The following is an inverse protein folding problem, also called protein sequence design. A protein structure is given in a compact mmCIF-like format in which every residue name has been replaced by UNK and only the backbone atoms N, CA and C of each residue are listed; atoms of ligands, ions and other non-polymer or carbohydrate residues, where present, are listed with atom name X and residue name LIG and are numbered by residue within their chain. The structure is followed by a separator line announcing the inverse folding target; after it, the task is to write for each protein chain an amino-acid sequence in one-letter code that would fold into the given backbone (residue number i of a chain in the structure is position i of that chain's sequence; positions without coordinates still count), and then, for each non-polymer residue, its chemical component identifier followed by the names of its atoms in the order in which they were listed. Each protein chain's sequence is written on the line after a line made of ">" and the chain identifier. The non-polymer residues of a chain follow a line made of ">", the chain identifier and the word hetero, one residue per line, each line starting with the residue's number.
data_IF_039162563910
#
_entry.id   IF_039162563910
#
_cell.length_a   1.000
_cell.length_b   1.000
_cell.length_c   1.000
_cell.angle_alpha   90.00
_cell.angle_beta   90.00
_cell.angle_gamma   90.00
#
_symmetry.space_group_name_H-M   'P 1'
#
loop_
_entity.id
_entity.type
_entity.pdbx_description
1 polymer ?
#
# COMPACT_ATOMS: atom_id res chain seq x y z
N UNK A 1 -5.69 -25.65 -19.58
CA UNK A 1 -5.34 -24.35 -18.89
C UNK A 1 -5.25 -23.68 -18.12
N UNK A 2 -4.36 -23.51 -17.00
CA UNK A 2 -4.56 -22.60 -15.84
C UNK A 2 -4.80 -21.33 -16.23
N UNK A 3 -6.18 -20.65 -16.44
CA UNK A 3 -5.76 -19.19 -16.55
C UNK A 3 -5.21 -18.51 -15.65
N UNK A 4 -3.97 -17.94 -16.15
CA UNK A 4 -3.64 -16.68 -15.25
C UNK A 4 -3.89 -15.82 -15.02
N UNK A 5 -4.21 -15.51 -13.40
CA UNK A 5 -5.40 -14.28 -13.31
C UNK A 5 -4.93 -12.98 -13.21
N UNK A 6 -5.36 -12.04 -14.01
CA UNK A 6 -4.72 -10.24 -14.55
C UNK A 6 -4.36 -9.90 -13.13
N UNK A 7 -5.38 -9.75 -12.27
CA UNK A 7 -5.53 -8.78 -11.46
C UNK A 7 -6.09 -9.42 -9.89
N UNK A 8 -4.39 -8.99 -8.60
CA UNK A 8 -4.93 -9.22 -7.20
C UNK A 8 -5.29 -7.91 -7.04
N UNK A 9 -6.16 -7.85 -6.03
CA UNK A 9 -6.47 -6.75 -5.15
C UNK A 9 -6.38 -7.36 -3.79
N UNK A 10 -5.43 -6.41 -2.75
CA UNK A 10 -4.83 -6.82 -1.60
C UNK A 10 -5.09 -5.76 -0.92
N UNK A 11 -5.91 -5.85 0.46
CA UNK A 11 -6.43 -4.82 1.18
C UNK A 11 -6.15 -5.48 2.81
N UNK A 12 -5.25 -5.17 3.50
CA UNK A 12 -5.05 -5.29 4.79
C UNK A 12 -6.47 -4.59 5.75
N UNK A 13 -6.88 -5.79 7.05
CA UNK A 13 -7.80 -5.26 7.77
C UNK A 13 -7.26 -5.47 9.07
N UNK A 14 -7.90 -4.59 9.76
CA UNK A 14 -7.87 -4.35 11.71
C UNK A 14 -8.46 -3.51 12.15
N UNK A 15 -9.32 -4.39 12.82
CA UNK A 15 -10.47 -3.84 13.10
C UNK A 15 -11.54 -2.85 12.65
N UNK A 16 -12.25 -3.21 11.12
CA UNK A 16 -12.88 -2.73 10.33
C UNK A 16 -14.11 -3.09 9.93
N UNK A 17 -14.73 -4.31 10.93
CA UNK A 17 -15.70 -4.94 11.05
C UNK A 17 -17.03 -3.87 10.03
N UNK A 18 -17.05 -2.93 10.78
CA UNK A 18 -18.59 -1.95 10.29
C UNK A 18 -17.66 -1.60 8.95
N UNK A 19 -16.72 -1.56 8.30
CA UNK A 19 -16.64 -1.11 7.04
C UNK A 19 -16.73 -2.70 5.69
N UNK A 20 -16.45 -3.05 6.33
CA UNK A 20 -15.62 -4.56 5.49
C UNK A 20 -17.23 -4.57 4.18
N UNK A 21 -18.38 -4.95 5.01
CA UNK A 21 -19.52 -5.88 3.76
C UNK A 21 -19.63 -4.24 2.95
N UNK A 22 -19.45 -3.24 3.03
CA UNK A 22 -19.97 -1.90 1.96
C UNK A 22 -17.67 -1.79 1.23
N UNK A 23 -16.99 -1.90 1.80
CA UNK A 23 -16.07 -2.20 1.07
C UNK A 23 -15.98 -3.04 0.40
N UNK A 24 -16.01 -4.79 0.34
CA UNK A 24 -16.21 -5.81 -0.53
C UNK A 24 -17.01 -5.55 -1.51
N UNK A 25 -18.37 -4.66 -1.32
CA UNK A 25 -19.58 -4.25 -2.38
C UNK A 25 -18.99 -3.61 -3.17
N UNK A 26 -18.26 -2.80 -2.78
CA UNK A 26 -17.43 -1.37 -3.62
C UNK A 26 -16.41 -2.09 -4.72
N UNK A 27 -15.66 -3.12 -3.83
CA UNK A 27 -14.76 -3.42 -4.83
C UNK A 27 -15.09 -4.40 -6.29
N UNK A 28 -16.08 -5.42 -6.01
CA UNK A 28 -17.33 -6.18 -6.70
C UNK A 28 -17.70 -4.71 -7.81
N UNK A 29 -18.22 -4.16 -7.12
CA UNK A 29 -18.87 -3.67 -7.98
C UNK A 29 -17.98 -2.42 -9.45
N UNK A 30 -16.83 -1.95 -8.64
CA UNK A 30 -15.88 -1.55 -9.26
C UNK A 30 -14.93 -2.71 -10.30
N UNK A 31 -15.08 -3.77 -9.84
CA UNK A 31 -14.59 -5.07 -11.05
C UNK A 31 -15.78 -5.39 -11.82
N UNK A 32 -16.93 -5.46 -11.68
CA UNK A 32 -18.04 -6.01 -12.76
C UNK A 32 -18.09 -5.10 -14.19
N UNK A 33 -17.28 -3.96 -13.76
CA UNK A 33 -17.10 -3.47 -14.94
C UNK A 33 -16.29 -3.51 -15.72
N UNK A 34 -15.14 -4.50 -15.38
CA UNK A 34 -13.85 -4.62 -16.03
C UNK A 34 -14.06 -6.21 -16.16
N UNK A 35 -12.84 -6.67 -17.79
CA UNK A 35 -13.01 -7.86 -18.22
C UNK A 35 -11.66 -8.23 -18.14
N UNK A 36 -11.22 -8.11 -16.70
CA UNK A 36 -9.75 -8.88 -15.94
C UNK A 36 -10.42 -10.02 -15.11
N UNK A 37 -9.59 -10.88 -14.99
CA UNK A 37 -9.86 -11.79 -14.16
C UNK A 37 -9.37 -11.18 -13.26
N UNK A 38 -9.84 -11.53 -12.19
CA UNK A 38 -9.50 -11.04 -10.57
C UNK A 38 -9.48 -11.85 -9.11
N UNK A 39 -8.42 -11.39 -8.06
CA UNK A 39 -8.94 -11.88 -7.06
C UNK A 39 -9.07 -11.42 -6.05
N UNK A 40 -9.68 -10.75 -4.86
CA UNK A 40 -9.71 -9.87 -3.56
C UNK A 40 -8.89 -10.93 -2.61
N UNK A 41 -7.68 -10.41 -1.95
CA UNK A 41 -7.29 -10.88 -0.36
C UNK A 41 -7.29 -9.78 0.49
N UNK A 42 -8.22 -10.22 0.99
CA UNK A 42 -8.07 -9.37 2.60
C UNK A 42 -7.39 -10.24 3.92
N UNK A 43 -6.67 -9.15 4.17
CA UNK A 43 -5.31 -10.20 5.32
C UNK A 43 -5.64 -9.58 6.52
N UNK A 44 -6.38 -9.88 7.41
CA UNK A 44 -6.58 -9.53 8.68
C UNK A 44 -5.19 -10.00 9.57
N UNK A 45 -4.93 -8.92 9.80
CA UNK A 45 -3.78 -8.21 10.99
C UNK A 45 -4.20 -8.28 12.65
N UNK A 46 -4.84 -9.57 12.71
CA UNK A 46 -4.97 -10.19 13.91
C UNK A 46 -6.32 -8.62 14.80
N UNK A 47 -7.54 -8.98 14.40
CA UNK A 47 -8.81 -8.37 14.65
C UNK A 47 -9.85 -9.18 15.46
N UNK A 48 -10.40 -8.43 16.68
CA UNK A 48 -10.85 -8.90 17.82
C UNK A 48 -12.16 -8.46 18.11
N UNK A 49 -12.65 -7.68 16.56
CA UNK A 49 -14.26 -7.01 16.44
C UNK A 49 -14.98 -7.96 15.96
N UNK A 50 -14.67 -9.23 15.64
CA UNK A 50 -15.40 -9.96 14.44
C UNK A 50 -15.51 -9.88 13.15
N UNK A 51 -14.02 -8.86 12.64
CA UNK A 51 -13.88 -8.72 11.58
C UNK A 51 -13.43 -10.46 10.60
N UNK A 52 -12.58 -11.35 11.65
CA UNK A 52 -12.09 -12.79 11.14
C UNK A 52 -13.48 -13.76 10.46
N UNK A 53 -14.67 -13.92 11.56
CA UNK A 53 -15.71 -14.40 11.38
C UNK A 53 -16.30 -13.88 9.98
N UNK A 54 -16.95 -12.40 9.43
CA UNK A 54 -17.06 -12.03 8.59
C UNK A 54 -16.34 -12.32 7.05
N UNK A 55 -15.18 -12.10 7.19
CA UNK A 55 -13.91 -12.80 6.19
C UNK A 55 -14.30 -13.93 6.01
N UNK A 56 -14.03 -14.88 6.66
CA UNK A 56 -14.52 -16.08 6.52
C UNK A 56 -15.43 -16.47 5.75
N UNK A 57 -16.59 -16.24 6.34
CA UNK A 57 -18.20 -15.80 5.47
C UNK A 57 -18.06 -15.60 4.15
N UNK A 58 -17.53 -14.49 4.18
CA UNK A 58 -17.15 -13.71 2.21
C UNK A 58 -15.81 -14.73 1.46
N UNK A 59 -15.08 -15.37 2.17
CA UNK A 59 -14.36 -16.26 1.48
C UNK A 59 -15.00 -17.30 1.15
N UNK A 60 -15.90 -18.58 1.73
CA UNK A 60 -17.15 -19.07 1.54
C UNK A 60 -18.05 -18.73 0.40
N UNK A 61 -18.41 -17.68 0.67
CA UNK A 61 -19.65 -17.67 -0.38
C UNK A 61 -19.09 -16.93 -2.09
N UNK A 62 -17.49 -16.68 -1.99
CA UNK A 62 -17.18 -16.12 -3.27
C UNK A 62 -15.76 -16.47 -3.75
N UNK A 63 -15.80 -17.66 -4.74
CA UNK A 63 -14.73 -17.91 -5.38
C UNK A 63 -13.40 -17.43 -5.77
N UNK A 64 -13.44 -15.31 -6.09
CA UNK A 64 -12.36 -14.84 -6.14
C UNK A 64 -12.50 -13.63 -4.51
N UNK A 65 -12.78 -14.42 -3.58
CA UNK A 65 -12.33 -13.38 -2.31
C UNK A 65 -11.72 -14.97 -1.34
N UNK A 66 -10.73 -14.45 -0.99
CA UNK A 66 -9.53 -14.99 -0.39
C UNK A 66 -9.45 -14.36 0.87
N UNK A 67 -9.61 -14.96 1.78
CA UNK A 67 -8.89 -14.31 3.06
C UNK A 67 -7.90 -15.29 4.10
N UNK A 68 -7.26 -14.22 4.26
CA UNK A 68 -5.91 -14.64 5.11
C UNK A 68 -5.91 -14.30 6.77
N UNK A 69 -5.75 -14.59 7.46
CA UNK A 69 -5.68 -14.66 9.00
C UNK A 69 -4.61 -14.60 9.79
N UNK A 70 -3.59 -13.69 10.01
CA UNK A 70 -2.46 -13.67 10.94
C UNK A 70 -3.29 -14.07 12.04
N UNK A 71 -1.92 -14.54 13.08
CA UNK A 71 -2.27 -14.90 14.71
C UNK A 71 -2.14 -13.79 15.60
N UNK A 72 -2.04 -12.79 15.38
CA UNK A 72 -1.80 -11.76 16.28
C UNK A 72 -1.41 -10.22 15.47
N UNK A 73 -1.66 -9.43 15.64
CA UNK A 73 -1.49 -8.11 14.88
C UNK A 73 0.02 -7.62 14.91
N UNK A 74 0.82 -7.78 13.74
CA UNK A 74 2.21 -7.57 13.37
C UNK A 74 2.44 -6.49 12.30
N UNK A 75 1.29 -5.53 12.38
CA UNK A 75 1.33 -4.22 11.35
C UNK A 75 0.78 -4.71 10.25
N UNK A 76 0.25 -3.10 9.43
CA UNK A 76 0.10 -2.88 7.87
C UNK A 76 0.94 -3.67 7.01
N UNK A 77 2.31 -3.42 7.48
CA UNK A 77 3.22 -4.02 6.15
C UNK A 77 3.49 -5.65 5.93
N UNK A 78 3.12 -6.17 7.44
CA UNK A 78 3.50 -7.88 6.85
C UNK A 78 2.39 -8.20 6.53
N UNK A 79 0.49 -7.59 6.98
CA UNK A 79 -0.60 -7.62 6.20
C UNK A 79 -0.37 -7.39 4.83
N UNK A 80 0.23 -6.47 4.01
CA UNK A 80 0.52 -6.43 2.85
C UNK A 80 1.31 -7.13 2.37
N UNK A 81 2.35 -7.35 3.32
CA UNK A 81 3.91 -8.80 2.39
C UNK A 81 2.99 -10.21 2.68
N UNK A 82 2.07 -10.67 3.08
CA UNK A 82 1.36 -11.47 3.60
C UNK A 82 0.60 -11.96 1.99
N UNK A 83 -0.23 -10.65 1.32
CA UNK A 83 -0.73 -10.48 0.52
C UNK A 83 -0.43 -10.38 -0.54
N UNK A 84 1.10 -10.00 -0.80
CA UNK A 84 2.00 -9.87 -1.84
C UNK A 84 2.30 -11.29 -2.53
N UNK A 85 2.58 -12.11 -1.13
CA UNK A 85 2.93 -13.38 -0.68
C UNK A 85 2.43 -14.61 -1.39
N UNK A 86 1.19 -14.47 -1.61
CA UNK A 86 -0.65 -14.86 -1.74
C UNK A 86 -0.82 -14.66 -2.93
N UNK A 87 -0.72 -14.04 -4.02
CA UNK A 87 -1.28 -12.85 -4.90
C UNK A 87 -0.67 -13.56 -6.26
N UNK A 88 -1.54 -13.96 -6.93
CA UNK A 88 -1.50 -14.90 -8.31
C UNK A 88 -1.70 -13.98 -9.37
N UNK A 89 -2.24 -12.95 -9.17
CA UNK A 89 -2.16 -12.00 -10.60
C UNK A 89 -1.14 -11.61 -11.20
N UNK A 90 -1.39 -11.20 -12.54
CA UNK A 90 0.12 -10.53 -13.19
C UNK A 90 -0.06 -9.33 -12.71
N UNK A 91 -0.51 -8.19 -12.31
CA UNK A 91 -0.66 -7.26 -11.86
C UNK A 91 -1.65 -7.28 -10.40
N UNK A 92 -0.61 -6.30 -9.19
CA UNK A 92 -1.40 -6.23 -7.78
C UNK A 92 -2.14 -4.84 -7.77
N UNK A 93 -2.56 -4.78 -6.90
CA UNK A 93 -3.42 -3.38 -6.30
C UNK A 93 -3.33 -3.40 -5.05
N UNK A 94 -2.88 -2.51 -4.18
CA UNK A 94 -2.99 -2.47 -2.87
C UNK A 94 -4.11 -1.21 -2.48
N UNK A 95 -5.10 -1.32 -1.93
CA UNK A 95 -5.91 0.00 -1.22
C UNK A 95 -5.93 -0.75 0.54
N UNK A 96 -6.44 0.38 1.34
CA UNK A 96 -7.04 0.45 2.42
C UNK A 96 -8.48 -0.15 2.44
N UNK A 97 -8.95 -0.80 3.43
CA UNK A 97 -10.58 -1.54 3.84
C UNK A 97 -11.22 -0.49 4.05
N UNK A 98 -10.66 0.92 4.58
CA UNK A 98 -11.71 1.92 5.29
C UNK A 98 -12.54 2.82 4.62
N UNK A 99 -12.59 2.81 3.16
CA UNK A 99 -13.41 3.04 2.31
C UNK A 99 -12.94 4.35 2.23
N UNK A 100 -11.78 4.84 2.28
CA UNK A 100 -11.27 6.27 1.76
C UNK A 100 -10.68 6.42 0.32
N UNK A 101 -10.29 5.35 -0.05
CA UNK A 101 -10.08 5.28 -1.29
C UNK A 101 -11.17 4.90 -2.09
N UNK A 102 -11.07 5.22 -3.49
CA UNK A 102 -12.49 4.43 -4.30
C UNK A 102 -12.27 3.71 -5.22
N UNK A 103 -12.89 2.56 -4.91
CA UNK A 103 -12.47 1.29 -5.33
C UNK A 103 -12.32 1.52 -7.25
N UNK A 104 -13.00 2.45 -7.80
CA UNK A 104 -13.72 2.93 -9.07
C UNK A 104 -12.15 3.22 -9.87
N UNK A 105 -11.53 3.58 -9.03
CA UNK A 105 -9.71 4.13 -9.07
C UNK A 105 -8.82 3.17 -9.62
N UNK A 106 -9.04 1.66 -9.03
CA UNK A 106 -8.21 1.12 -9.28
C UNK A 106 -8.03 0.40 -11.06
N UNK A 107 -9.35 0.76 -11.60
CA UNK A 107 -8.97 0.44 -13.85
C UNK A 107 -8.67 1.57 -14.15
N UNK A 108 -8.60 2.73 -13.10
CA UNK A 108 -7.70 3.93 -13.84
C UNK A 108 -5.87 3.79 -13.76
N UNK A 109 -5.76 3.35 -12.40
CA UNK A 109 -4.69 3.23 -12.03
C UNK A 109 -3.90 2.20 -13.02
N UNK A 110 -4.78 1.32 -12.56
CA UNK A 110 -4.28 0.10 -13.80
C UNK A 110 -4.02 0.35 -15.31
N UNK A 111 -5.02 0.79 -15.58
CA UNK A 111 -4.54 0.99 -16.93
C UNK A 111 -3.76 1.70 -16.88
N UNK A 112 -3.74 3.08 -16.43
CA UNK A 112 -1.73 4.06 -16.74
C UNK A 112 -0.87 2.96 -16.45
N UNK A 113 -0.60 2.38 -15.64
CA UNK A 113 0.61 1.27 -15.32
C UNK A 113 0.53 0.17 -16.69
N UNK A 114 -0.41 0.05 -17.75
CA UNK A 114 -0.49 -0.98 -18.49
C UNK A 114 0.14 -0.13 -19.87
N UNK A 115 -0.81 0.69 -19.71
CA UNK A 115 -0.25 1.83 -21.03
C UNK A 115 1.02 2.93 -21.24
N UNK A 116 1.22 2.59 -20.39
CA UNK A 116 2.31 3.58 -20.31
C UNK A 116 3.55 2.47 -20.07
N UNK A 117 3.49 1.38 -20.22
CA UNK A 117 4.48 0.42 -19.40
C UNK A 117 5.52 0.33 -18.30
N UNK A 118 4.57 1.02 -17.05
CA UNK A 118 5.25 1.23 -15.71
C UNK A 118 5.14 -0.04 -15.42
N UNK A 119 5.99 -0.30 -13.80
CA UNK A 119 6.29 -0.75 -12.54
C UNK A 119 5.66 -0.97 -11.57
N UNK A 120 5.53 0.72 -11.49
CA UNK A 120 4.71 1.29 -10.32
C UNK A 120 3.65 2.28 -10.65
N UNK A 121 1.82 2.27 -10.04
CA UNK A 121 1.97 3.65 -10.27
C UNK A 121 1.30 3.97 -8.79
N UNK A 122 1.28 4.83 -7.99
CA UNK A 122 0.68 5.25 -7.27
C UNK A 122 -0.05 6.83 -7.60
N UNK A 123 -1.34 6.26 -6.51
CA UNK A 123 -2.33 7.34 -5.88
C UNK A 123 -1.89 8.80 -5.59
N UNK A 124 -2.17 10.15 -5.99
CA UNK A 124 -1.95 11.05 -6.02
C UNK A 124 -3.28 11.48 -5.03
N UNK A 125 -3.68 11.62 -3.55
CA UNK A 125 -4.78 12.06 -3.11
C UNK A 125 -5.09 13.92 -2.77
N UNK A 126 -4.79 14.28 -4.50
CA UNK A 126 -4.65 16.41 -4.72
C UNK A 126 -5.39 16.82 -3.58
N UNK A 127 -6.57 16.17 -3.53
CA UNK A 127 -8.10 17.28 -2.48
C UNK A 127 -8.15 16.59 -1.45
N UNK A 128 -6.96 16.01 -1.13
CA UNK A 128 -6.98 15.98 0.50
C UNK A 128 -7.59 16.62 1.72
N UNK A 129 -8.40 16.67 2.54
CA UNK A 129 -9.32 17.31 3.13
C UNK A 129 -8.33 17.47 4.80
N UNK A 130 -7.09 17.67 4.67
CA UNK A 130 -6.39 16.74 6.05
C UNK A 130 -5.84 18.91 6.22
N UNK A 131 -5.53 18.88 7.64
CA UNK A 131 -5.34 20.10 8.38
C UNK A 131 -3.66 20.04 8.09
N UNK A 132 -3.70 21.33 6.84
CA UNK A 132 -2.20 21.72 6.40
C UNK A 132 -1.69 21.81 7.01
N UNK A 133 -1.12 22.51 8.18
CA UNK A 133 0.12 22.74 9.05
C UNK A 133 0.58 21.35 9.89
N UNK A 134 0.06 20.46 10.43
CA UNK A 134 -0.16 19.34 10.98
C UNK A 134 0.25 18.26 9.75
N UNK A 135 -0.04 17.98 9.20
CA UNK A 135 -0.14 16.83 8.41
C UNK A 135 0.21 17.45 6.81
N UNK A 136 0.07 17.92 5.84
CA UNK A 136 0.90 18.15 4.76
C UNK A 136 2.35 19.05 5.09
N UNK A 137 2.53 19.53 5.77
CA UNK A 137 4.25 20.24 5.92
C UNK A 137 4.95 18.92 6.45
N UNK A 138 4.84 18.24 7.29
CA UNK A 138 6.08 17.41 7.26
C UNK A 138 5.65 16.46 6.19
N UNK A 139 4.62 15.97 5.26
CA UNK A 139 5.13 14.93 4.30
C UNK A 139 5.36 15.99 3.18
N UNK A 140 5.13 17.06 2.70
CA UNK A 140 6.27 18.05 1.93
C UNK A 140 7.73 17.23 2.14
N UNK A 141 7.86 17.73 3.87
CA UNK A 141 9.36 17.72 3.59
C UNK A 141 10.10 16.12 3.42
N UNK A 142 9.32 15.46 3.85
CA UNK A 142 9.52 14.22 4.10
C UNK A 142 9.55 13.32 2.16
N UNK A 143 8.36 13.97 1.31
CA UNK A 143 8.96 13.71 0.25
C UNK A 143 9.63 14.32 -0.52
N UNK A 144 10.93 15.21 -0.20
CA UNK A 144 11.39 15.93 -1.08
C UNK A 144 12.41 15.55 -1.01
N UNK A 145 12.78 15.06 1.10
CA UNK A 145 13.79 14.31 1.05
C UNK A 145 14.02 12.59 0.35
N UNK A 146 12.84 11.82 0.67
CA UNK A 146 12.95 10.88 0.01
C UNK A 146 13.12 11.01 -2.40
N UNK A 147 12.10 11.57 -2.34
CA UNK A 147 12.82 12.59 -3.71
C UNK A 147 14.58 12.59 -4.15
N UNK A 148 15.16 13.38 -3.26
CA UNK A 148 16.81 13.32 -3.30
C UNK A 148 17.19 12.20 -3.36
N UNK A 149 16.50 11.36 -2.49
CA UNK A 149 17.63 9.93 -2.26
C UNK A 149 17.19 9.43 -3.68
N UNK A 150 16.21 9.12 -3.58
CA UNK A 150 15.86 8.24 -4.62
C UNK A 150 15.61 8.55 -5.90
N UNK A 151 15.87 9.81 -6.33
CA UNK A 151 15.26 10.29 -7.63
C UNK A 151 14.00 10.07 -8.19
N UNK A 152 12.82 9.51 -7.65
CA UNK A 152 11.87 9.78 -7.72
C UNK A 152 11.00 10.57 -7.45
N UNK A 153 10.19 11.43 -7.89
CA UNK A 153 10.05 12.29 -7.41
C UNK A 153 8.01 12.21 -7.68
N UNK A 154 7.38 11.75 -6.24
CA UNK A 154 5.75 11.60 -5.92
C UNK A 154 5.31 12.49 -5.15
N UNK A 155 4.08 13.03 -5.55
CA UNK A 155 3.40 14.37 -4.46
C UNK A 155 2.82 13.39 -3.27
N UNK A 156 2.71 12.10 -3.50
CA UNK A 156 1.74 11.40 -1.95
C UNK A 156 2.63 9.65 -1.83
N UNK A 157 3.50 9.83 -1.46
CA UNK A 157 4.17 8.24 -1.73
C UNK A 157 3.54 7.83 -0.29
N UNK A 158 2.80 8.36 0.36
CA UNK A 158 2.13 7.66 1.81
C UNK A 158 0.38 7.08 0.96
N UNK A 159 0.00 7.21 -0.16
CA UNK A 159 -1.21 6.86 -0.70
C UNK A 159 -1.28 5.13 -0.40
N UNK A 160 -2.25 4.72 0.16
CA UNK A 160 -2.64 3.13 -0.30
C UNK A 160 -3.06 2.76 -1.61
N UNK A 161 -3.53 3.10 -2.18
CA UNK A 161 -3.92 2.70 -3.73
C UNK A 161 -2.62 3.28 -4.65
N UNK A 162 -2.10 1.60 -4.65
CA UNK A 162 -0.81 1.32 -5.59
C UNK A 162 -1.31 0.09 -6.58
N UNK A 163 -0.81 0.48 -7.87
CA UNK A 163 -0.83 -0.69 -8.87
C UNK A 163 0.84 -1.05 -9.20
N UNK A 164 0.59 -2.05 -9.39
CA UNK A 164 2.40 -2.94 -9.47
C UNK A 164 2.35 -3.81 -10.31
N UNK A 165 3.19 -3.92 -10.67
CA UNK A 165 4.03 -5.56 -11.98
C UNK A 165 4.19 -6.31 -10.63
N UNK A 166 3.42 -7.81 -10.76
CA UNK A 166 3.44 -8.81 -9.71
C UNK A 166 5.34 -9.08 -9.48
N UNK A 167 5.61 -9.59 -10.84
CA UNK A 167 7.13 -9.75 -11.16
C UNK A 167 8.16 -8.97 -10.53
N UNK A 168 8.23 -7.38 -10.19
CA UNK A 168 8.59 -6.76 -9.90
C UNK A 168 8.67 -6.48 -8.37
N UNK A 169 7.59 -7.20 -7.59
CA UNK A 169 7.28 -6.99 -6.05
C UNK A 169 8.04 -8.11 -5.47
N UNK A 170 8.07 -9.30 -6.45
CA UNK A 170 9.03 -10.53 -5.93
C UNK A 170 10.66 -10.40 -5.65
N UNK A 171 10.82 -9.37 -5.95
CA UNK A 171 12.56 -9.00 -5.54
C UNK A 171 12.41 -8.35 -4.27
N UNK A 172 11.40 -7.79 -3.64
CA UNK A 172 10.85 -6.53 -2.73
C UNK A 172 10.42 -7.17 -1.20
N UNK A 173 10.88 -7.55 -0.40
CA UNK A 173 10.49 -8.01 0.91
C UNK A 173 9.71 -6.56 1.76
N UNK A 174 9.11 -6.21 2.14
CA UNK A 174 8.57 -5.16 2.74
C UNK A 174 8.91 -5.49 4.66
N UNK A 175 9.05 -4.67 5.34
CA UNK A 175 9.28 -4.93 6.93
C UNK A 175 9.07 -3.47 7.58
N UNK A 176 8.76 -3.63 8.82
CA UNK A 176 8.75 -2.56 10.07
C UNK A 176 8.20 -2.00 9.19
N UNK A 177 8.02 -0.39 8.76
CA UNK A 177 6.68 0.67 8.72
C UNK A 177 6.88 0.59 6.85
N UNK A 178 7.75 0.08 5.88
CA UNK A 178 7.89 -0.21 4.95
C UNK A 178 6.94 0.23 3.76
N UNK A 179 5.63 -0.08 4.18
CA UNK A 179 4.14 -0.02 3.18
C UNK A 179 4.00 1.67 2.88
N UNK A 180 4.71 2.53 3.53
CA UNK A 180 4.78 4.18 3.38
C UNK A 180 5.57 4.30 2.04
N UNK A 181 6.73 3.83 2.19
CA UNK A 181 7.57 4.01 1.55
C UNK A 181 8.06 2.88 -0.05
N UNK A 182 6.50 2.08 -0.31
CA UNK A 182 7.30 1.23 -1.28
C UNK A 182 7.71 1.45 -2.84
N UNK A 183 7.76 3.17 -3.08
CA UNK A 183 7.82 3.40 -4.24
C UNK A 183 9.04 3.68 -3.30
N UNK A 184 10.09 3.75 -2.93
CA UNK A 184 11.10 4.28 -2.30
C UNK A 184 12.43 3.19 -2.61
N UNK A 185 11.48 2.12 -2.03
CA UNK A 185 12.05 1.04 -1.97
C UNK A 185 12.04 0.13 -3.74
N UNK A 186 11.05 0.30 -4.15
CA UNK A 186 11.31 -0.06 -5.56
C UNK A 186 11.60 0.53 -6.44
N UNK A 187 12.39 1.72 -6.44
CA UNK A 187 13.54 2.37 -6.57
C UNK A 187 14.76 2.26 -6.92
N UNK A 188 14.78 0.85 -5.53
CA UNK A 188 15.96 0.34 -5.98
C UNK A 188 16.39 -0.68 -6.14
N UNK A 189 15.29 -1.04 -7.40
CA UNK A 189 14.93 -2.05 -8.05
C UNK A 189 14.65 -1.84 -9.96
N UNK A 190 14.35 -1.05 -9.54
CA UNK A 190 13.63 -0.29 -10.99
C UNK A 190 13.78 1.46 -11.75
N UNK A 191 13.98 1.17 -12.56
CA UNK A 191 14.72 3.16 -12.72
C UNK A 191 13.35 4.18 -12.71
N UNK A 192 13.78 5.26 -11.78
CA UNK A 192 12.61 5.96 -11.57
C UNK A 192 11.80 6.13 -12.70
N UNK A 193 12.21 6.16 -13.99
CA UNK A 193 11.10 6.40 -15.29
C UNK A 193 9.72 5.29 -15.44
N UNK A 194 10.87 4.12 -14.58
CA UNK A 194 9.17 3.09 -14.27
C UNK A 194 7.96 3.25 -13.18
N UNK A 195 8.17 4.14 -12.62
CA UNK A 195 7.41 4.77 -11.62
C UNK A 195 6.76 6.46 -11.44
N UNK A 196 5.73 6.04 -11.59
CA UNK A 196 4.10 7.46 -11.55
C UNK A 196 3.02 7.61 -10.64
N UNK A 197 2.37 8.52 -11.17
CA UNK A 197 1.24 8.43 -9.91
C UNK A 197 0.50 9.33 -10.86
N UNK A 198 -0.40 8.91 -10.81
CA UNK A 198 -2.46 9.14 -10.92
C UNK A 198 -3.13 10.14 -10.07
N UNK A 199 -3.42 10.65 -10.11
CA UNK A 199 -4.70 11.65 -9.37
C UNK A 199 -5.82 10.61 -8.79
N UNK A 200 -6.15 10.65 -7.64
CA UNK A 200 -7.19 9.77 -7.13
C UNK A 200 -7.98 10.63 -6.59
N UNK A 201 -9.82 9.95 -6.43
CA UNK A 201 -10.20 10.41 -5.72
C UNK A 201 -10.08 9.70 -4.16
N UNK A 202 -10.05 10.71 -3.15
CA UNK A 202 -10.13 10.48 -1.39
C UNK A 202 -11.71 11.21 -0.88
N UNK A 203 -12.21 10.01 0.11
CA UNK A 203 -13.38 10.43 0.56
C UNK A 203 -12.80 10.74 2.39
N UNK A 204 -13.60 11.30 2.78
CA UNK A 204 -13.51 11.08 4.51
C UNK A 204 -13.84 10.14 4.92
N UNK A 205 -13.03 9.72 5.83
CA UNK A 205 -13.42 8.16 6.82
C UNK A 205 -15.28 8.18 7.04
N UNK A 206 -15.88 7.78 6.86
CA UNK A 206 -17.03 7.21 7.30
C UNK A 206 -17.20 7.04 8.58
N UNK A 207 -16.36 5.45 8.95
CA UNK A 207 -16.81 4.85 10.19
C UNK A 207 -15.28 4.80 11.12
N UNK A 208 -15.26 4.29 12.14
CA UNK A 208 -13.95 4.00 12.88
C UNK A 208 -13.24 5.20 13.87
N UNK A 209 -12.52 4.69 15.05
CA UNK A 209 -11.69 6.13 15.33
C UNK A 209 -10.38 6.13 14.42
N UNK A 210 -10.10 7.26 14.37
CA UNK A 210 -8.36 7.27 13.90
C UNK A 210 -7.43 7.36 15.08
N UNK A 211 -6.52 6.18 14.59
CA UNK A 211 -5.47 5.35 15.37
C UNK A 211 -4.48 6.29 15.40
N UNK A 212 -4.59 7.53 14.93
CA UNK A 212 -3.20 8.14 14.83
C UNK A 212 -3.13 9.58 15.77
N UNK A 213 -2.44 9.32 16.49
CA UNK A 213 -1.97 10.70 17.52
C UNK A 213 -1.02 11.52 16.86
N UNK A 214 -0.23 12.74 17.67
CA UNK A 214 0.87 13.69 17.65
C UNK A 214 2.17 12.61 17.23
N UNK A 215 2.22 12.05 17.84
CA UNK A 215 3.44 10.70 17.80
C UNK A 215 4.02 10.46 16.56
N UNK A 216 3.17 10.49 15.70
CA UNK A 216 2.62 10.04 14.36
C UNK A 216 4.47 10.70 13.45
N UNK A 217 4.49 12.67 13.63
CA UNK A 217 5.20 12.76 13.16
C UNK A 217 6.82 12.64 13.58
N UNK A 218 7.11 12.43 14.55
CA UNK A 218 8.32 11.30 14.93
C UNK A 218 8.39 10.13 14.02
N UNK A 219 7.49 9.52 14.39
CA UNK A 219 7.89 7.89 13.76
C UNK A 219 8.46 8.21 12.44
N UNK A 220 7.49 9.35 11.45
CA UNK A 220 8.01 9.17 10.50
C UNK A 220 8.76 9.87 9.78
N UNK A 221 9.76 10.71 10.77
CA UNK A 221 10.65 10.89 10.90
C UNK A 221 12.05 9.91 11.11
N UNK A 222 11.69 8.99 12.21
CA UNK A 222 12.47 7.84 12.47
C UNK A 222 12.78 6.87 11.05
N UNK A 223 11.20 6.52 10.71
CA UNK A 223 11.15 5.98 9.33
C UNK A 223 12.35 6.53 8.43
N UNK A 224 12.00 7.30 8.12
CA UNK A 224 12.86 8.27 7.30
C UNK A 224 14.28 7.72 7.59
N UNK A 225 14.42 8.30 8.57
CA UNK A 225 16.45 7.82 8.70
C UNK A 225 16.42 6.05 8.37
N UNK A 226 15.63 5.36 8.97
CA UNK A 226 15.49 3.68 8.59
C UNK A 226 15.60 4.08 6.75
N UNK A 227 14.52 4.52 6.10
CA UNK A 227 14.62 4.48 4.91
C UNK A 227 15.81 4.84 4.05
N UNK A 228 16.58 6.26 4.59
CA UNK A 228 17.79 6.53 4.26
C UNK A 228 18.82 5.54 4.07
N UNK A 229 19.02 4.89 5.58
CA UNK A 229 20.02 4.10 6.08
C UNK A 229 19.99 2.58 4.47
N UNK A 230 18.60 2.09 5.08
CA UNK A 230 18.48 0.67 3.70
C UNK A 230 19.00 1.33 2.38
N UNK A 231 18.64 2.70 1.89
CA UNK A 231 18.81 2.45 0.87
C UNK A 231 20.24 3.19 0.34
N UNK A 232 20.98 3.60 1.17
CA UNK A 232 22.28 3.86 0.97
C UNK A 232 23.11 3.12 2.08
N UNK A 233 22.60 2.56 3.04
CA UNK A 233 24.20 1.64 3.76
C UNK A 233 23.63 0.31 3.75
N UNK A 234 22.66 -0.06 3.32
CA UNK A 234 22.15 -1.46 3.79
C UNK A 234 23.62 -2.43 3.35
N UNK A 235 24.16 -2.49 2.19
CA UNK A 235 25.46 -3.34 1.48
C UNK A 235 26.62 -2.78 2.38
N UNK A 236 26.40 -1.92 3.49
CA UNK A 236 27.82 -1.14 3.81
C UNK A 236 27.51 -0.89 5.35
N UNK A 237 26.73 -1.16 6.27
CA UNK A 237 26.28 -0.62 7.62
C UNK A 237 27.48 -0.16 8.64
N UNK A 238 28.69 -0.75 8.21
CA UNK A 238 29.63 -0.30 8.71
C UNK A 238 30.30 1.25 8.47
N UNK A 239 30.00 1.88 7.46
CA UNK A 239 30.00 3.07 6.94
C UNK A 239 28.99 4.01 7.54
N UNK A 240 28.24 3.71 8.15
CA UNK A 240 27.07 4.56 8.74
C UNK A 240 27.88 4.09 10.30
N UNK A 241 27.22 3.72 10.77
CA UNK A 241 27.68 3.26 12.39
C UNK A 241 29.17 3.50 12.73
N UNK A 242 30.04 3.78 11.81
CA UNK A 242 31.56 4.06 12.10
C UNK A 242 31.32 5.93 12.04
N UNK A 243 30.94 6.40 11.06
CA UNK A 243 30.56 7.69 11.13
C UNK A 243 29.98 8.11 12.49
N UNK A 244 28.81 7.58 12.78
CA UNK A 244 27.91 7.52 13.81
C UNK A 244 29.13 7.61 15.44
N UNK A 245 30.16 6.69 15.51
CA UNK A 245 30.75 6.52 16.77
C UNK A 245 32.16 7.15 17.37
N UNK A 246 32.64 7.77 15.65
CA UNK A 246 33.39 9.29 15.80
C UNK A 246 32.99 10.57 16.12
N UNK A 247 31.77 10.19 15.93
CA UNK A 247 31.15 11.87 16.50
C UNK A 247 31.08 11.89 18.00
#
# INVERSE_FOLDING_TARGET
>A
MDKSLDLSVIAPVFNEKENLEAFIASVKQAMSANRWSWELILVDDGSEDGSPELLKSFSSENSNIRCLLLSKNYGQTTAIQAGFDAASGKYLVTLDSDLQNDPEDISKILNKLIDEDLDLVVGWRKDRKDNFLMRKLPSLIANRLIANITGVKLHDYGCSLKAYRSEVLKEVRLYGEMHRFIPAWMATKIPPSKISELVVNHSARTAGVSKYGISRTFRVFVDLISVYFFMKFFSKPGHFFGLMGLL
#
